data_IF_011174466969
#
_entry.id   IF_011174466969
#
_cell.length_a   1.000
_cell.length_b   1.000
_cell.length_c   1.000
_cell.angle_alpha   90.00
_cell.angle_beta   90.00
_cell.angle_gamma   90.00
#
_symmetry.space_group_name_H-M   'P 1'
#
loop_
_entity.id
_entity.type
_entity.pdbx_description
1 polymer ?
#
# COMPACT_ATOMS: atom_id res chain seq x y z
N UNK A 1 -0.46 15.80 -9.18
CA UNK A 1 1.03 14.92 -10.10
C UNK A 1 1.49 16.27 -11.00
N UNK A 2 1.26 16.74 -11.85
CA UNK A 2 2.30 17.98 -12.40
C UNK A 2 2.06 19.24 -12.07
N UNK A 3 1.51 19.49 -11.10
CA UNK A 3 1.49 20.79 -10.64
C UNK A 3 0.25 21.99 -11.45
N UNK A 4 0.51 23.06 -10.95
CA UNK A 4 -0.22 24.14 -11.40
C UNK A 4 -0.01 25.58 -11.90
N UNK A 5 -0.42 26.55 -12.16
CA UNK A 5 -0.15 27.95 -12.35
C UNK A 5 -0.74 28.55 -11.60
N UNK A 6 -0.62 29.81 -11.28
CA UNK A 6 -1.52 30.70 -10.22
C UNK A 6 -2.99 31.09 -11.68
N UNK A 7 -4.16 30.54 -10.99
CA UNK A 7 -5.16 31.19 -12.18
C UNK A 7 -5.75 29.85 -12.83
N UNK A 8 -5.04 28.52 -12.53
CA UNK A 8 -5.34 27.35 -13.38
C UNK A 8 -7.11 26.91 -13.08
N UNK A 9 -7.38 27.51 -12.03
CA UNK A 9 -8.50 26.82 -12.14
C UNK A 9 -9.27 27.78 -11.26
N UNK A 10 -10.46 28.05 -10.99
CA UNK A 10 -11.39 28.15 -9.40
C UNK A 10 -10.27 27.64 -8.25
N UNK A 11 -9.68 28.92 -7.64
CA UNK A 11 -8.95 28.48 -6.21
C UNK A 11 -7.47 28.17 -6.36
N UNK A 12 -6.91 28.37 -7.41
CA UNK A 12 -5.63 28.22 -7.36
C UNK A 12 -5.20 29.70 -7.24
N UNK A 13 -4.61 30.11 -5.93
CA UNK A 13 -4.41 31.63 -5.51
C UNK A 13 -2.43 31.50 -5.79
N UNK A 14 -2.01 30.36 -6.02
CA UNK A 14 -0.16 30.79 -5.87
C UNK A 14 0.08 29.60 -7.26
N UNK A 15 0.66 29.54 -7.62
CA UNK A 15 1.40 28.10 -8.54
C UNK A 15 2.36 27.52 -7.56
N UNK A 16 2.55 26.01 -8.00
CA UNK A 16 2.66 24.91 -7.72
C UNK A 16 3.32 24.47 -7.89
N UNK A 17 4.60 23.27 -7.67
CA UNK A 17 4.95 22.48 -8.47
C UNK A 17 4.47 21.12 -8.21
N UNK A 18 4.41 20.27 -9.23
CA UNK A 18 4.17 18.97 -9.43
C UNK A 18 4.44 17.73 -8.72
N UNK A 19 4.28 16.66 -8.35
CA UNK A 19 4.78 15.44 -8.01
C UNK A 19 6.05 15.57 -8.82
N UNK A 20 6.26 15.91 -10.19
CA UNK A 20 7.07 14.96 -11.22
C UNK A 20 8.08 16.20 -10.93
N UNK A 21 7.99 16.94 -10.79
CA UNK A 21 8.79 18.51 -11.02
C UNK A 21 9.95 18.19 -9.29
N UNK A 22 8.91 17.63 -8.61
CA UNK A 22 9.42 17.54 -7.25
C UNK A 22 10.58 16.42 -7.12
N UNK A 23 10.26 14.97 -8.06
CA UNK A 23 10.58 13.97 -8.09
C UNK A 23 12.49 14.07 -9.12
N UNK A 24 12.59 15.51 -9.78
CA UNK A 24 13.54 14.99 -11.03
C UNK A 24 14.54 14.77 -10.44
N UNK A 25 15.56 13.83 -11.15
CA UNK A 25 16.87 12.83 -10.61
C UNK A 25 16.33 11.72 -9.64
N UNK A 26 15.09 11.23 -9.28
CA UNK A 26 14.62 10.50 -8.24
C UNK A 26 13.87 9.41 -8.40
N UNK A 27 12.79 9.13 -8.22
CA UNK A 27 11.81 7.96 -7.77
C UNK A 27 10.41 8.38 -7.52
N UNK A 28 9.12 8.36 -8.37
CA UNK A 28 7.88 8.55 -7.87
C UNK A 28 7.67 7.41 -8.07
N UNK A 29 6.88 7.15 -7.13
CA UNK A 29 5.52 5.97 -6.72
C UNK A 29 3.92 6.35 -6.70
N UNK A 30 3.66 5.82 -7.95
CA UNK A 30 2.22 6.26 -8.01
C UNK A 30 1.46 5.15 -7.53
N UNK A 31 0.39 5.12 -6.42
CA UNK A 31 -0.55 4.35 -6.02
C UNK A 31 -1.95 4.40 -6.65
N UNK A 32 -2.36 3.17 -7.16
CA UNK A 32 -3.65 3.60 -7.74
C UNK A 32 -3.75 4.17 -8.89
N UNK A 33 -3.21 3.99 -9.93
CA UNK A 33 -2.25 5.00 -10.87
C UNK A 33 -3.62 4.90 -11.84
N UNK A 34 -4.21 3.74 -11.54
CA UNK A 34 -6.07 3.53 -12.84
C UNK A 34 -6.61 4.51 -12.13
N UNK A 35 -6.81 5.17 -11.60
CA UNK A 35 -7.49 6.65 -10.60
C UNK A 35 -7.40 7.66 -11.67
N UNK A 36 -6.19 7.95 -12.35
CA UNK A 36 -5.90 8.81 -13.11
C UNK A 36 -7.18 9.19 -13.91
N UNK A 37 -7.27 10.40 -14.06
CA UNK A 37 -9.11 10.74 -14.97
C UNK A 37 -8.02 10.60 -16.58
N UNK A 38 -8.79 10.57 -18.29
CA UNK A 38 -7.95 10.51 -19.07
C UNK A 38 -7.12 11.53 -19.15
N UNK A 39 -6.91 12.94 -18.65
CA UNK A 39 -6.30 14.11 -19.08
C UNK A 39 -5.00 14.22 -18.31
N UNK A 40 -4.85 13.85 -16.70
CA UNK A 40 -3.99 13.12 -16.55
C UNK A 40 -3.39 11.96 -17.13
N UNK A 41 -3.87 10.79 -17.25
CA UNK A 41 -3.31 9.57 -18.14
C UNK A 41 -2.53 10.06 -19.15
N UNK A 42 -3.22 11.00 -20.13
CA UNK A 42 -2.16 11.67 -21.82
C UNK A 42 -1.24 12.41 -21.57
N UNK A 43 -1.01 12.76 -20.46
CA UNK A 43 0.34 13.93 -19.71
C UNK A 43 1.24 13.11 -18.63
N UNK A 44 0.82 11.84 -18.41
CA UNK A 44 1.46 10.71 -17.90
C UNK A 44 2.56 10.21 -19.18
N UNK A 45 1.75 9.64 -20.01
CA UNK A 45 2.21 9.02 -20.83
C UNK A 45 3.40 10.04 -22.01
N UNK A 46 2.61 11.39 -22.69
CA UNK A 46 3.24 12.91 -22.96
C UNK A 46 5.11 12.28 -22.35
N UNK A 47 4.70 12.51 -21.03
CA UNK A 47 6.00 12.67 -20.09
C UNK A 47 6.68 11.16 -20.12
N UNK A 48 6.03 10.13 -19.84
CA UNK A 48 6.81 8.44 -20.00
C UNK A 48 7.81 8.75 -21.56
N UNK A 49 7.10 8.81 -22.42
CA UNK A 49 7.71 9.19 -23.56
C UNK A 49 8.95 9.96 -23.88
N UNK A 50 8.20 11.54 -23.29
CA UNK A 50 9.36 12.55 -23.77
C UNK A 50 10.32 13.00 -22.88
N UNK A 51 9.55 12.47 -21.42
CA UNK A 51 10.42 12.81 -20.23
C UNK A 51 10.18 14.73 -20.09
N UNK A 52 9.30 15.32 -20.95
CA UNK A 52 8.50 16.55 -20.67
C UNK A 52 7.10 16.60 -20.47
N UNK A 53 7.04 17.50 -19.72
CA UNK A 53 5.20 17.99 -19.11
C UNK A 53 5.15 19.50 -18.89
N UNK A 54 4.03 20.12 -19.16
CA UNK A 54 3.94 21.25 -18.50
C UNK A 54 2.57 21.50 -17.03
N UNK A 55 2.93 22.21 -16.53
CA UNK A 55 1.92 22.56 -15.22
C UNK A 55 0.31 23.23 -15.69
N UNK A 56 -0.79 22.43 -14.82
CA UNK A 56 -1.79 22.89 -14.97
C UNK A 56 -2.11 24.24 -15.56
N UNK A 57 -2.59 24.67 -16.80
CA UNK A 57 -2.85 26.26 -17.13
C UNK A 57 -1.58 27.14 -17.27
N UNK A 58 -0.88 26.41 -17.63
CA UNK A 58 0.19 27.10 -18.19
C UNK A 58 0.93 26.65 -19.65
N UNK A 59 0.91 27.69 -20.67
CA UNK A 59 0.47 27.72 -21.93
C UNK A 59 1.76 27.52 -22.79
N UNK A 60 1.98 27.08 -23.75
CA UNK A 60 3.51 27.05 -24.20
C UNK A 60 4.92 26.95 -23.25
N UNK A 61 4.87 26.88 -22.39
CA UNK A 61 6.30 26.23 -21.53
C UNK A 61 6.32 24.61 -20.90
N UNK A 62 7.39 24.20 -21.61
CA UNK A 62 7.58 22.73 -21.58
C UNK A 62 8.62 22.25 -20.96
N UNK A 63 8.28 21.81 -19.67
CA UNK A 63 9.52 21.39 -18.39
C UNK A 63 9.86 20.30 -18.73
N UNK A 64 11.15 19.73 -18.36
CA UNK A 64 11.93 18.20 -18.46
C UNK A 64 11.91 18.12 -16.98
N UNK A 65 12.06 16.62 -16.79
CA UNK A 65 12.31 15.98 -15.42
C UNK A 65 12.83 14.24 -15.52
N UNK A 66 13.96 13.85 -15.06
CA UNK A 66 14.38 12.59 -15.23
C UNK A 66 14.10 11.74 -13.76
N UNK A 67 12.45 11.04 -13.91
CA UNK A 67 12.40 10.22 -12.86
C UNK A 67 11.91 8.92 -13.51
N UNK A 68 12.43 8.73 -12.53
CA UNK A 68 11.78 6.90 -12.42
C UNK A 68 10.64 6.87 -12.39
N UNK A 69 9.36 5.98 -12.59
CA UNK A 69 8.42 5.83 -11.87
C UNK A 69 7.85 4.56 -11.42
N UNK A 70 7.67 4.30 -10.57
CA UNK A 70 7.09 3.03 -10.08
C UNK A 70 5.27 3.15 -10.20
N UNK A 71 4.46 2.32 -10.75
CA UNK A 71 2.78 2.33 -10.44
C UNK A 71 2.30 1.16 -9.34
N UNK A 72 1.47 1.41 -8.94
CA UNK A 72 0.65 -0.16 -8.19
C UNK A 72 -0.55 0.09 -8.41
N UNK A 73 -1.15 -0.68 -8.64
CA UNK A 73 -2.82 -0.88 -8.84
C UNK A 73 -3.45 -1.93 -8.35
N UNK A 74 -4.70 -2.19 -7.64
CA UNK A 74 -5.39 -3.24 -7.86
C UNK A 74 -5.99 -3.76 -8.75
N UNK A 75 -6.70 -2.76 -9.55
CA UNK A 75 -6.91 -3.61 -11.49
C UNK A 75 -6.09 -4.45 -11.92
N UNK A 76 -6.91 -5.40 -12.30
CA UNK A 76 -6.19 -6.48 -13.39
C UNK A 76 -5.64 -5.49 -14.99
N UNK A 77 -4.65 -6.19 -15.34
CA UNK A 77 -4.06 -5.59 -16.50
C UNK A 77 -4.64 -5.69 -17.40
N UNK A 78 -5.69 -6.62 -17.81
CA UNK A 78 -6.77 -6.39 -19.37
C UNK A 78 -7.99 -5.29 -18.69
N UNK A 79 -8.15 -5.02 -17.60
CA UNK A 79 -8.91 -3.56 -17.93
C UNK A 79 -7.95 -1.98 -17.62
N UNK A 80 -6.66 -2.13 -18.01
CA UNK A 80 -5.35 -1.52 -18.22
C UNK A 80 -5.46 -0.90 -19.81
N UNK A 81 -5.50 -0.04 -20.16
CA UNK A 81 -4.88 0.57 -21.51
C UNK A 81 -3.98 0.22 -22.12
N UNK A 82 -4.52 -0.66 -23.41
CA UNK A 82 -3.19 -1.51 -23.68
C UNK A 82 -1.96 -0.43 -24.33
N UNK A 83 -2.22 1.12 -23.92
CA UNK A 83 -0.92 1.65 -24.61
C UNK A 83 -0.26 2.76 -22.89
N UNK A 84 -0.86 2.38 -22.06
CA UNK A 84 -0.23 2.14 -20.95
C UNK A 84 0.74 1.17 -20.32
N UNK A 85 0.71 -0.21 -20.73
CA UNK A 85 0.89 -1.35 -20.85
C UNK A 85 2.93 -1.42 -21.39
N UNK A 86 2.47 -0.96 -22.66
CA UNK A 86 3.27 -0.52 -23.32
C UNK A 86 4.74 0.40 -23.10
N UNK A 87 4.11 0.85 -22.07
CA UNK A 87 5.61 2.10 -21.33
C UNK A 87 6.36 1.15 -20.46
N UNK A 88 5.40 0.56 -19.52
CA UNK A 88 6.08 -0.21 -18.71
C UNK A 88 6.27 -1.34 -18.77
N UNK A 89 7.87 -1.44 -18.79
CA UNK A 89 8.44 -2.70 -19.73
C UNK A 89 8.21 -4.25 -18.31
N UNK A 90 8.37 -3.24 -17.52
CA UNK A 90 8.17 -4.56 -16.00
C UNK A 90 7.25 -4.34 -15.66
N UNK A 91 6.23 -5.54 -15.37
CA UNK A 91 5.02 -5.75 -14.54
C UNK A 91 5.44 -7.24 -13.65
N UNK A 92 5.06 -6.71 -12.52
CA UNK A 92 5.25 -8.01 -10.97
C UNK A 92 3.64 -8.09 -10.68
N UNK A 93 3.55 -9.39 -10.36
CA UNK A 93 1.83 -9.68 -10.19
C UNK A 93 2.78 -9.71 -8.24
N UNK A 94 1.75 -9.06 -7.80
CA UNK A 94 1.58 -9.66 -6.51
C UNK A 94 0.42 -10.68 -5.87
N UNK A 95 0.46 -11.83 -5.34
CA UNK A 95 -0.28 -12.91 -5.33
C UNK A 95 -1.03 -12.61 -4.13
N UNK A 96 -2.46 -12.43 -3.92
CA UNK A 96 -2.99 -12.29 -2.24
C UNK A 96 -2.80 -13.69 -1.51
N UNK A 97 -3.12 -13.63 -0.36
CA UNK A 97 -2.72 -14.45 0.46
C UNK A 97 -3.26 -16.04 0.62
N UNK A 98 -4.11 -16.13 -0.23
CA UNK A 98 -4.92 -17.52 -1.08
C UNK A 98 -4.22 -17.83 -1.78
N UNK A 99 -3.84 -17.13 -2.62
CA UNK A 99 -2.64 -17.45 -3.88
C UNK A 99 -1.45 -18.37 -3.78
N UNK A 100 -0.86 -17.58 -2.27
CA UNK A 100 0.27 -17.68 -1.72
C UNK A 100 0.38 -19.60 -0.76
N UNK A 101 0.75 -19.96 -1.68
CA UNK A 101 1.10 -21.68 -0.49
C UNK A 101 1.00 -21.63 1.06
N UNK A 102 0.24 -22.57 1.70
CA UNK A 102 0.83 -22.77 3.04
C UNK A 102 1.75 -22.27 3.63
N UNK A 103 2.72 -22.55 3.36
CA UNK A 103 4.09 -22.79 4.18
C UNK A 103 4.45 -20.89 3.71
N UNK A 104 3.92 -20.09 2.97
CA UNK A 104 4.21 -18.79 2.70
C UNK A 104 3.30 -17.78 3.65
N UNK A 105 1.75 -18.38 3.55
CA UNK A 105 1.19 -17.99 4.34
C UNK A 105 1.30 -18.46 5.91
N UNK A 106 1.23 -19.43 6.33
CA UNK A 106 2.30 -19.59 7.74
C UNK A 106 3.52 -18.61 8.18
N UNK A 107 4.33 -18.76 7.19
CA UNK A 107 5.53 -17.45 7.61
C UNK A 107 4.42 -15.91 8.03
N UNK A 108 3.99 -15.98 6.97
CA UNK A 108 2.63 -14.30 7.06
C UNK A 108 2.16 -14.60 8.52
N UNK A 109 1.99 -15.72 9.19
CA UNK A 109 0.68 -15.56 10.32
C UNK A 109 2.26 -15.37 11.46
N UNK A 110 3.11 -15.99 11.08
CA UNK A 110 3.88 -16.25 12.73
C UNK A 110 4.70 -14.62 12.26
N UNK A 111 5.17 -14.15 11.18
CA UNK A 111 5.37 -12.26 11.23
C UNK A 111 4.72 -11.54 11.86
N UNK A 112 3.74 -11.87 11.64
CA UNK A 112 2.05 -10.80 12.58
C UNK A 112 2.23 -11.22 13.86
N UNK A 113 2.58 -12.18 14.14
CA UNK A 113 2.52 -12.63 16.04
C UNK A 113 3.86 -12.45 16.36
N UNK A 114 4.39 -12.13 15.53
CA UNK A 114 6.32 -11.97 16.06
C UNK A 114 5.64 -10.53 16.29
N UNK A 115 5.46 -9.49 15.62
CA UNK A 115 4.86 -8.03 15.55
C UNK A 115 4.25 -7.78 16.55
N UNK A 116 3.61 -8.28 16.56
CA UNK A 116 2.41 -8.30 18.36
C UNK A 116 3.22 -8.79 19.05
N UNK A 117 4.19 -9.40 19.58
CA UNK A 117 4.52 -9.79 20.47
C UNK A 117 5.29 -8.32 20.66
N UNK A 118 6.12 -8.02 20.18
CA UNK A 118 7.49 -6.64 20.28
C UNK A 118 6.32 -5.63 20.42
N UNK A 119 4.85 -5.35 20.34
CA UNK A 119 3.86 -4.47 20.61
C UNK A 119 3.21 -4.21 21.94
N UNK A 120 2.88 -5.68 22.49
CA UNK A 120 2.79 -6.25 23.54
C UNK A 120 4.02 -6.21 24.90
N UNK A 121 5.22 -6.18 24.09
CA UNK A 121 6.17 -6.63 25.26
C UNK A 121 6.72 -7.77 25.80
N UNK A 122 5.73 -8.65 25.46
CA UNK A 122 5.17 -10.29 25.65
C UNK A 122 5.91 -10.92 25.05
N UNK A 123 6.77 -12.43 25.39
CA UNK A 123 6.29 -13.44 24.03
C UNK A 123 5.39 -13.96 24.24
N UNK A 124 4.81 -14.39 23.01
CA UNK A 124 3.23 -14.81 22.12
C UNK A 124 4.06 -16.54 21.64
N UNK A 125 3.17 -17.31 22.52
CA UNK A 125 2.94 -18.36 22.30
C UNK A 125 1.93 -18.98 21.60
N UNK A 126 2.27 -19.91 20.32
CA UNK A 126 0.63 -20.04 19.21
C UNK A 126 0.55 -21.86 19.58
N UNK A 127 -0.47 -22.42 20.07
CA UNK A 127 -0.29 -23.97 19.98
C UNK A 127 -0.79 -24.06 18.78
N UNK A 128 -0.03 -25.72 17.91
CA UNK A 128 -0.36 -25.99 16.65
C UNK A 128 -2.21 -26.03 16.27
N UNK A 129 -3.13 -25.82 17.34
CA UNK A 129 -3.98 -25.90 17.00
C UNK A 129 -4.10 -24.81 16.23
N UNK A 130 -4.36 -24.02 17.13
CA UNK A 130 -4.52 -22.37 17.16
C UNK A 130 -3.99 -21.89 15.33
N UNK A 131 -2.53 -22.09 15.31
CA UNK A 131 -1.74 -21.68 13.97
C UNK A 131 -2.98 -22.60 12.84
N UNK A 132 -2.96 -24.04 13.06
CA UNK A 132 -3.94 -24.52 11.59
C UNK A 132 -5.21 -23.82 11.80
N UNK A 133 -5.74 -23.28 12.58
CA UNK A 133 -6.88 -22.76 13.01
C UNK A 133 -7.25 -21.65 11.72
N UNK A 134 -5.98 -20.60 12.43
CA UNK A 134 -6.04 -19.48 11.48
C UNK A 134 -5.41 -19.95 9.94
N UNK A 135 -4.41 -20.60 9.47
CA UNK A 135 -4.22 -21.11 8.54
C UNK A 135 -5.82 -21.53 7.37
N UNK A 136 -6.23 -22.11 8.09
CA UNK A 136 -7.48 -22.55 7.02
C UNK A 136 -8.88 -21.11 7.14
N UNK A 137 -8.71 -20.00 7.92
CA UNK A 137 -9.60 -18.90 7.38
C UNK A 137 -8.80 -18.25 6.19
N UNK A 138 -10.12 -18.07 5.46
CA UNK A 138 -10.13 -17.06 4.30
C UNK A 138 -9.93 -16.18 4.06
N UNK A 139 -9.12 -15.36 3.95
CA UNK A 139 -9.29 -13.46 4.43
C UNK A 139 -8.95 -13.00 2.72
N UNK A 140 -10.43 -12.19 3.18
CA UNK A 140 -11.35 -11.87 1.91
C UNK A 140 -10.18 -10.55 1.56
N UNK A 141 -10.28 -9.77 3.04
CA UNK A 141 -9.79 -8.40 3.11
C UNK A 141 -8.17 -8.77 2.94
N UNK A 142 -7.50 -10.21 2.21
CA UNK A 142 -6.03 -9.90 1.83
C UNK A 142 -4.93 -10.15 3.60
N UNK A 143 -3.41 -9.68 3.19
CA UNK A 143 -3.15 -9.60 4.28
C UNK A 143 -3.19 -8.73 5.47
N UNK A 144 -4.34 -7.74 5.76
CA UNK A 144 -4.84 -6.52 5.40
C UNK A 144 -5.59 -7.20 7.08
N UNK A 145 -6.29 -7.95 6.49
CA UNK A 145 -7.32 -8.83 7.13
C UNK A 145 -6.63 -9.90 7.86
N UNK A 146 -6.16 -10.52 7.58
CA UNK A 146 -5.08 -11.18 8.26
C UNK A 146 -3.93 -10.76 9.39
N UNK A 147 -3.73 -9.57 9.39
CA UNK A 147 -2.80 -8.88 10.60
C UNK A 147 -3.78 -8.21 11.35
N UNK A 148 -4.93 -8.17 11.18
CA UNK A 148 -6.23 -7.61 12.11
C UNK A 148 -6.89 -8.47 12.70
N UNK A 149 -7.20 -10.30 11.68
CA UNK A 149 -7.30 -11.29 12.75
C UNK A 149 -6.69 -11.59 14.01
N UNK A 150 -5.37 -11.65 13.57
CA UNK A 150 -4.17 -11.89 14.59
C UNK A 150 -3.84 -10.52 15.55
N UNK A 151 -3.95 -9.64 15.49
CA UNK A 151 -3.85 -8.80 16.54
C UNK A 151 -5.38 -8.49 17.32
N UNK A 152 -6.26 -9.00 16.92
CA UNK A 152 -7.48 -8.96 17.63
C UNK A 152 -7.39 -10.21 18.95
N UNK A 153 -6.90 -11.37 18.49
CA UNK A 153 -6.77 -12.28 18.55
C UNK A 153 -5.59 -12.49 20.02
N UNK A 154 -4.48 -11.86 19.63
CA UNK A 154 -3.39 -11.41 20.48
C UNK A 154 -3.79 -10.63 21.98
N UNK A 155 -4.70 -9.73 21.70
CA UNK A 155 -5.23 -8.07 22.07
C UNK A 155 -6.05 -9.10 23.06
N UNK A 156 -6.79 -10.09 22.75
CA UNK A 156 -7.84 -10.88 23.70
C UNK A 156 -7.32 -11.59 24.46
N UNK A 157 -6.27 -12.27 24.15
CA UNK A 157 -5.39 -13.47 24.97
C UNK A 157 -4.73 -12.14 26.01
N UNK A 158 -4.06 -11.59 25.47
CA UNK A 158 -3.36 -11.09 26.81
C UNK A 158 -4.06 -10.01 27.53
N UNK A 159 -5.43 -9.32 27.43
CA UNK A 159 -6.52 -9.25 28.65
C UNK A 159 -7.20 -9.92 29.48
N UNK A 160 -7.37 -10.96 28.42
CA UNK A 160 -7.58 -12.60 29.20
C UNK A 160 -6.58 -12.99 30.35
N UNK A 161 -5.52 -13.21 30.06
CA UNK A 161 -4.55 -13.29 30.95
C UNK A 161 -4.22 -11.90 32.14
N UNK A 162 -3.79 -11.02 31.83
CA UNK A 162 -3.91 -9.45 32.53
C UNK A 162 -5.34 -9.83 34.10
N UNK A 163 -6.75 -10.55 33.74
CA UNK A 163 -7.45 -10.67 34.47
C UNK A 163 -7.46 -11.84 35.71
N UNK A 164 -6.79 -13.03 34.65
CA UNK A 164 -6.56 -14.26 35.80
C UNK A 164 -5.52 -13.85 36.75
N UNK A 165 -4.10 -13.10 36.30
CA UNK A 165 -3.27 -12.75 37.41
C UNK A 165 -3.66 -11.81 37.89
N UNK A 166 -4.88 -10.58 37.66
CA UNK A 166 -5.39 -9.49 38.63
C UNK A 166 -6.34 -10.35 39.94
N UNK A 167 -6.68 -11.62 39.58
CA UNK A 167 -7.54 -12.36 40.44
C UNK A 167 -6.94 -12.51 41.35
N UNK A 168 -5.55 -13.39 41.47
CA UNK A 168 -4.95 -14.04 41.88
C UNK A 168 -4.29 -12.92 43.23
N UNK A 169 -4.15 -11.77 42.91
CA UNK A 169 -3.68 -10.69 43.62
C UNK A 169 -4.88 -10.34 44.58
N UNK A 170 -6.38 -10.78 44.25
CA UNK A 170 -7.23 -10.20 45.56
C UNK A 170 -8.05 -11.50 45.82
N UNK A 171 -7.02 -12.66 46.36
CA UNK A 171 -7.58 -13.80 47.07
C UNK A 171 -6.65 -13.81 48.32
N UNK A 172 -5.57 -12.93 48.62
CA UNK A 172 -4.39 -12.66 49.56
C UNK A 172 -4.57 -11.30 50.31
N UNK A 173 -5.75 -10.90 50.39
CA UNK A 173 -6.48 -10.13 51.46
C UNK A 173 -7.38 -10.51 51.93
#
# INVERSE_FOLDING_TARGET
LFGHVKGAYTGANESRAGLIEQSDGGVLFLDEVHRLNSEGQEKLFTFMDTGTFSRIGENGVIRKARVRLIFATTESLSEFLQTFLRRIPINIYVPNIEERGTIEKRKIVEHFIYEESKVLGLPIEITQITLNAILKIKFKGNIGECKNVIKYACGRAYAKNQRRNGNIFRSEE
#
